data_IF_730080951688
#
_entry.id   IF_730080951688
#
_cell.length_a   1.000
_cell.length_b   1.000
_cell.length_c   1.000
_cell.angle_alpha   90.00
_cell.angle_beta   90.00
_cell.angle_gamma   90.00
#
_symmetry.space_group_name_H-M   'P 1'
#
loop_
_entity.id
_entity.type
_entity.pdbx_description
1 polymer ?
#
# COMPACT_ATOMS: atom_id res chain seq x y z
N UNK A 1 -9.04 -0.24 -9.33
CA UNK A 1 -7.65 -0.89 -9.07
C UNK A 1 -7.54 -1.60 -7.64
N UNK A 2 -7.30 -3.28 -7.79
CA UNK A 2 -6.86 -4.51 -7.35
C UNK A 2 -5.88 -4.18 -6.14
N UNK A 3 -5.97 -4.13 -4.92
CA UNK A 3 -5.24 -4.46 -4.04
C UNK A 3 -5.16 -5.39 -3.29
N UNK A 4 -3.36 -5.36 -3.34
CA UNK A 4 -2.43 -6.40 -2.84
C UNK A 4 -2.19 -5.49 -0.87
N UNK A 5 -2.53 -6.73 0.35
CA UNK A 5 -2.01 -5.97 1.11
C UNK A 5 -0.91 -6.66 2.09
N UNK A 6 0.52 -6.00 2.39
CA UNK A 6 1.23 -7.26 3.14
C UNK A 6 1.46 -6.34 4.65
N UNK A 7 1.31 -7.26 5.62
CA UNK A 7 2.00 -6.74 6.84
C UNK A 7 3.27 -7.42 7.37
N UNK A 8 3.66 -7.03 7.69
CA UNK A 8 5.19 -7.83 8.19
C UNK A 8 5.00 -7.76 9.71
N UNK A 9 5.53 -8.47 10.06
CA UNK A 9 5.63 -8.37 11.70
C UNK A 9 7.23 -8.77 11.65
N UNK A 10 8.44 -8.12 12.58
CA UNK A 10 9.60 -8.52 13.22
C UNK A 10 9.16 -8.99 14.33
N UNK A 11 10.30 -10.32 14.85
CA UNK A 11 10.22 -11.22 15.92
C UNK A 11 10.73 -10.39 17.60
N UNK A 12 11.01 -9.14 16.77
CA UNK A 12 11.45 -7.79 17.68
C UNK A 12 10.07 -7.16 18.24
N UNK A 13 8.92 -7.61 17.52
CA UNK A 13 7.89 -6.70 17.64
C UNK A 13 7.04 -7.18 18.80
N UNK A 14 7.62 -8.26 19.61
CA UNK A 14 6.90 -8.84 20.69
C UNK A 14 6.71 -7.94 22.08
N UNK A 15 5.33 -7.81 22.31
CA UNK A 15 4.92 -6.89 23.42
C UNK A 15 4.49 -5.52 22.56
N UNK A 16 4.20 -4.79 21.58
CA UNK A 16 4.40 -4.11 20.74
C UNK A 16 2.50 -4.35 19.93
N UNK A 17 1.92 -3.20 20.20
CA UNK A 17 0.86 -2.99 19.50
C UNK A 17 0.61 -2.66 17.67
N UNK A 18 0.55 -3.65 17.18
CA UNK A 18 0.49 -4.04 16.42
C UNK A 18 -0.39 -4.07 14.92
N UNK A 19 -0.59 -3.15 14.07
CA UNK A 19 -2.05 -3.11 13.24
C UNK A 19 -2.16 -4.14 12.74
N UNK A 20 -3.57 -5.19 12.30
CA UNK A 20 -3.48 -6.28 12.05
C UNK A 20 -4.19 -6.61 10.94
N UNK A 21 -3.66 -7.19 9.45
CA UNK A 21 -3.92 -7.51 8.30
C UNK A 21 -5.15 -6.76 8.05
N UNK A 22 -6.49 -7.16 8.82
CA UNK A 22 -7.18 -6.70 8.35
C UNK A 22 -7.74 -5.37 9.06
N UNK A 23 -7.42 -4.72 9.81
CA UNK A 23 -7.34 -3.32 10.38
C UNK A 23 -6.24 -2.63 8.72
N UNK A 24 -5.77 -2.93 8.63
CA UNK A 24 -4.78 -2.28 7.02
C UNK A 24 -5.80 -2.54 6.45
N UNK A 25 -6.24 -3.81 5.89
CA UNK A 25 -6.97 -4.11 4.57
C UNK A 25 -8.32 -3.50 4.44
N UNK A 26 -9.27 -3.07 5.93
CA UNK A 26 -10.04 -2.23 6.14
C UNK A 26 -9.79 -0.83 5.90
N UNK A 27 -8.87 -0.48 6.52
CA UNK A 27 -8.81 1.20 6.33
C UNK A 27 -8.23 1.23 4.48
N UNK A 28 -7.26 0.72 3.85
CA UNK A 28 -7.09 0.89 2.42
C UNK A 28 -8.19 0.66 1.76
N UNK A 29 -9.36 -0.14 1.89
CA UNK A 29 -10.38 -0.36 1.18
C UNK A 29 -11.66 0.50 1.09
N UNK A 30 -11.51 1.02 2.53
CA UNK A 30 -12.05 2.35 2.90
C UNK A 30 -11.86 4.02 2.03
N UNK A 31 -10.49 3.95 1.77
CA UNK A 31 -10.17 5.03 1.65
C UNK A 31 -10.33 4.94 -0.05
N UNK A 32 -9.94 4.12 -0.76
CA UNK A 32 -9.97 3.64 -2.42
C UNK A 32 -11.42 3.42 -2.80
N UNK A 33 -12.65 3.23 -1.89
CA UNK A 33 -13.67 3.29 -2.03
C UNK A 33 -13.80 4.57 -2.25
N UNK A 34 -14.07 5.73 -1.39
CA UNK A 34 -14.23 6.64 -0.73
C UNK A 34 -13.76 7.41 -2.20
N UNK A 35 -12.99 7.36 -2.66
CA UNK A 35 -12.05 7.97 -4.04
C UNK A 35 -12.76 7.29 -5.23
N UNK A 36 -13.46 6.38 -5.34
CA UNK A 36 -14.29 5.51 -6.12
C UNK A 36 -12.92 5.10 -7.28
N UNK A 37 -11.54 4.51 -6.65
CA UNK A 37 -10.92 4.04 -7.25
C UNK A 37 -11.00 2.32 -7.01
N UNK A 38 -11.98 1.87 -6.14
CA UNK A 38 -11.45 0.26 -5.96
C UNK A 38 -12.89 -0.49 -6.60
N UNK A 39 -11.88 -0.51 -7.62
CA UNK A 39 -12.70 -2.02 -8.80
C UNK A 39 -11.67 -3.38 -8.36
N UNK A 40 -12.83 -4.61 -7.45
CA UNK A 40 -12.65 -5.23 -7.23
C UNK A 40 -11.77 -6.64 -8.31
N UNK A 41 -11.84 -6.24 -9.58
CA UNK A 41 -11.42 -6.86 -10.76
C UNK A 41 -10.36 -6.67 -11.07
N UNK A 42 -9.83 -8.10 -11.82
CA UNK A 42 -8.28 -8.69 -12.20
C UNK A 42 -7.88 -7.41 -13.03
N UNK A 43 -6.85 -6.23 -13.06
CA UNK A 43 -6.09 -5.56 -13.94
C UNK A 43 -4.54 -5.87 -13.70
N UNK A 44 -4.01 -5.63 -14.15
CA UNK A 44 -3.13 -5.37 -15.09
C UNK A 44 -1.76 -4.49 -13.85
N UNK A 45 -3.20 -3.68 -13.57
CA UNK A 45 -2.31 -2.75 -12.16
C UNK A 45 -3.20 -2.92 -11.35
N UNK A 46 -2.17 -3.13 -10.26
CA UNK A 46 -2.93 -3.04 -8.56
C UNK A 46 -2.01 -2.03 -7.76
N UNK A 47 -2.79 -1.69 -6.75
CA UNK A 47 -2.11 -0.70 -5.18
C UNK A 47 -1.20 -1.88 -4.41
N UNK A 48 0.16 -1.80 -4.62
CA UNK A 48 0.32 -3.00 -3.27
C UNK A 48 0.83 -2.13 -2.12
N UNK A 49 0.42 -2.63 -0.79
CA UNK A 49 0.53 -1.71 0.19
C UNK A 49 1.39 -2.15 1.26
N UNK A 50 2.42 -2.13 1.38
CA UNK A 50 3.35 -2.60 2.60
C UNK A 50 2.83 -2.39 3.72
N UNK A 51 2.94 -3.13 5.30
CA UNK A 51 3.56 -2.00 6.58
C UNK A 51 4.47 -3.13 7.03
N UNK A 52 5.51 -2.50 7.73
CA UNK A 52 6.33 -3.34 7.94
C UNK A 52 6.88 -2.84 9.46
N UNK A 53 6.81 -3.70 10.51
CA UNK A 53 6.80 -3.48 11.90
C UNK A 53 8.09 -3.39 12.55
N UNK A 54 8.85 -3.54 13.16
CA UNK A 54 10.15 -3.43 14.05
C UNK A 54 10.46 -2.92 15.04
N UNK A 55 10.19 -3.72 15.80
CA UNK A 55 10.09 -3.27 17.44
C UNK A 55 9.29 -1.59 17.66
N UNK A 56 9.75 -0.71 18.08
CA UNK A 56 9.22 0.97 18.07
C UNK A 56 9.04 1.71 16.40
N UNK A 57 9.51 0.81 15.62
CA UNK A 57 9.56 1.76 13.54
C UNK A 57 8.58 1.06 13.50
N UNK A 58 8.32 1.38 12.30
CA UNK A 58 7.69 1.26 11.28
C UNK A 58 7.60 1.80 9.66
N UNK A 59 7.20 1.20 8.78
CA UNK A 59 7.77 1.43 7.35
C UNK A 59 6.82 1.43 6.56
N UNK A 60 6.09 2.26 6.09
CA UNK A 60 4.45 2.31 5.33
C UNK A 60 5.13 2.66 3.70
N UNK A 61 4.89 1.93 2.43
CA UNK A 61 5.03 1.85 1.16
C UNK A 61 3.45 1.63 0.84
N UNK A 62 3.18 2.74 -0.39
CA UNK A 62 1.97 2.53 -1.38
C UNK A 62 2.14 2.46 -2.78
N UNK A 63 2.39 1.42 -3.30
CA UNK A 63 3.32 1.50 -4.67
C UNK A 63 2.00 0.64 -5.71
N UNK A 64 1.99 1.88 -6.80
CA UNK A 64 0.85 1.11 -8.20
C UNK A 64 2.17 0.35 -9.12
N UNK A 65 1.98 -0.80 -8.95
CA UNK A 65 2.70 -2.48 -9.89
C UNK A 65 1.37 -2.71 -11.11
N UNK A 66 2.26 -2.69 -12.13
CA UNK A 66 2.35 -3.21 -12.68
C UNK A 66 2.86 -4.66 -13.64
N UNK A 67 2.07 -5.69 -13.91
CA UNK A 67 2.43 -7.18 -14.53
C UNK A 67 3.49 -6.64 -15.66
N UNK A 68 4.57 -6.52 -16.00
CA UNK A 68 5.38 -7.09 -17.03
C UNK A 68 6.00 -8.25 -16.94
N UNK A 69 6.26 -8.83 -18.67
CA UNK A 69 6.54 -9.76 -19.28
C UNK A 69 7.37 -9.01 -20.35
N UNK A 70 8.54 -9.79 -20.30
CA UNK A 70 9.54 -9.71 -20.92
C UNK A 70 9.63 -10.52 -22.10
N UNK A 71 8.68 -10.55 -23.62
CA UNK A 71 8.44 -11.71 -24.19
C UNK A 71 9.36 -11.74 -25.39
N UNK A 72 10.70 -10.68 -25.38
CA UNK A 72 11.27 -10.89 -26.38
C UNK A 72 12.43 -11.10 -26.20
N UNK A 73 12.97 -11.43 -24.95
CA UNK A 73 14.40 -12.12 -24.50
C UNK A 73 14.12 -12.97 -23.55
N UNK A 74 13.51 -12.98 -22.80
CA UNK A 74 13.43 -13.89 -21.65
C UNK A 74 12.46 -14.60 -20.84
N UNK A 75 11.12 -14.08 -21.48
CA UNK A 75 10.12 -14.72 -21.29
C UNK A 75 9.72 -14.92 -19.95
N UNK A 76 10.41 -13.99 -18.96
CA UNK A 76 10.43 -13.66 -17.56
C UNK A 76 9.44 -12.50 -17.15
N UNK A 77 8.17 -12.95 -16.04
CA UNK A 77 7.19 -11.63 -15.42
C UNK A 77 7.58 -11.38 -14.55
N UNK A 78 7.61 -9.96 -14.31
CA UNK A 78 8.08 -9.27 -13.77
C UNK A 78 7.10 -8.20 -12.69
N UNK A 79 6.94 -7.79 -11.73
CA UNK A 79 6.39 -6.56 -11.20
C UNK A 79 7.00 -5.17 -11.23
N UNK A 80 6.44 -4.11 -11.92
CA UNK A 80 7.15 -3.19 -11.63
C UNK A 80 6.52 -1.74 -11.52
N UNK A 81 6.91 -1.06 -10.05
CA UNK A 81 6.59 -0.13 -10.02
C UNK A 81 6.49 1.10 -11.01
N UNK A 82 5.27 1.55 -10.72
CA UNK A 82 5.11 2.76 -11.86
C UNK A 82 4.73 3.63 -10.90
N UNK A 83 4.14 3.63 -9.86
CA UNK A 83 4.57 5.19 -8.79
C UNK A 83 4.72 4.39 -7.31
N UNK A 84 5.38 5.00 -6.56
CA UNK A 84 5.88 4.83 -5.25
C UNK A 84 5.73 6.13 -4.29
N UNK A 85 5.09 5.87 -3.07
CA UNK A 85 5.67 6.39 -1.84
C UNK A 85 5.47 6.12 -0.60
N UNK A 86 6.21 6.20 0.00
CA UNK A 86 6.36 6.02 1.16
C UNK A 86 7.36 6.61 2.08
N UNK A 87 7.16 5.77 3.88
CA UNK A 87 7.87 6.57 4.57
C UNK A 87 8.26 6.02 6.11
N UNK A 88 8.98 5.99 6.55
CA UNK A 88 9.48 5.28 7.82
C UNK A 88 8.93 6.28 9.28
N UNK A 89 8.75 5.50 10.32
CA UNK A 89 8.33 6.37 11.42
C UNK A 89 8.76 5.40 13.05
N UNK A 90 8.18 6.31 14.02
CA UNK A 90 8.11 5.46 15.50
C UNK A 90 7.39 5.75 15.57
N UNK A 91 6.05 4.48 15.94
CA UNK A 91 4.93 4.74 16.48
C UNK A 91 4.76 4.53 18.08
N UNK A 92 5.63 4.62 18.98
CA UNK A 92 5.61 4.82 20.50
C UNK A 92 4.55 4.09 21.13
N UNK A 93 4.24 2.41 20.79
CA UNK A 93 3.81 1.23 21.15
C UNK A 93 2.16 1.94 20.52
N UNK A 94 1.71 2.57 19.85
CA UNK A 94 0.01 3.02 19.67
C UNK A 94 0.25 2.54 17.97
N UNK A 95 -0.52 1.19 17.72
CA UNK A 95 -1.17 0.89 15.93
C UNK A 95 -2.29 1.83 15.35
N UNK A 96 -2.61 2.50 15.93
CA UNK A 96 -3.51 3.37 15.80
C UNK A 96 -2.76 4.78 14.89
N UNK A 97 -1.67 5.23 15.62
CA UNK A 97 -0.60 5.59 14.90
C UNK A 97 -0.33 5.26 13.40
N UNK A 98 -0.08 3.86 13.65
CA UNK A 98 0.42 3.84 12.09
C UNK A 98 -0.78 3.90 10.94
N UNK A 99 -2.20 3.16 11.41
CA UNK A 99 -3.30 3.43 10.30
C UNK A 99 -3.25 5.25 10.24
N UNK A 100 -3.07 5.63 11.03
CA UNK A 100 -3.69 7.18 10.19
C UNK A 100 -2.47 7.49 9.51
N UNK A 101 -1.23 7.35 9.92
CA UNK A 101 -0.25 7.75 8.86
C UNK A 101 -0.29 6.70 7.40
N UNK A 102 -0.67 5.54 7.32
CA UNK A 102 -1.23 4.85 6.25
C UNK A 102 -2.56 5.95 5.38
N UNK A 103 -2.96 6.20 6.10
CA UNK A 103 -4.05 7.01 6.14
C UNK A 103 -4.09 8.02 5.11
N UNK A 104 -2.65 9.49 5.43
CA UNK A 104 -1.86 10.05 4.71
C UNK A 104 -1.30 9.53 3.81
N UNK A 105 -0.51 8.33 4.01
CA UNK A 105 -0.19 7.85 2.94
C UNK A 105 -0.69 7.60 1.15
N UNK A 106 -2.00 6.72 1.75
CA UNK A 106 -2.95 6.88 0.65
C UNK A 106 -3.70 8.28 0.29
N UNK A 107 -3.95 8.79 1.06
CA UNK A 107 -4.52 10.44 0.57
C UNK A 107 -3.80 11.11 -0.42
N UNK A 108 -1.93 11.05 0.43
CA UNK A 108 -1.31 11.76 -1.03
C UNK A 108 -0.86 11.01 -2.56
N UNK A 109 -1.20 9.15 -2.23
CA UNK A 109 -1.28 8.53 -3.58
C UNK A 109 -2.39 8.91 -4.40
N UNK A 110 -4.02 8.88 -3.68
CA UNK A 110 -5.04 9.18 -4.39
C UNK A 110 -4.91 10.48 -5.14
N UNK A 111 -4.86 11.90 -4.06
CA UNK A 111 -4.23 13.04 -4.74
C UNK A 111 -3.30 13.35 -6.17
N UNK A 112 -2.65 12.92 -6.02
CA UNK A 112 -1.49 12.46 -7.04
C UNK A 112 -1.96 11.90 -8.19
N UNK A 113 -2.68 10.40 -8.05
CA UNK A 113 -3.24 9.63 -9.45
C UNK A 113 -4.55 10.39 -9.56
N UNK A 114 -5.08 10.93 -9.13
CA UNK A 114 -6.21 11.30 -9.43
C UNK A 114 -5.52 12.71 -10.65
N UNK A 115 -5.18 13.36 -10.36
CA UNK A 115 -4.82 14.76 -10.66
C UNK A 115 -3.83 13.96 -11.92
N UNK A 116 -3.21 13.34 -12.08
CA UNK A 116 -2.59 12.85 -13.55
C UNK A 116 -3.73 12.00 -14.41
N UNK A 117 -4.65 11.34 -13.73
CA UNK A 117 -5.77 11.00 -14.51
C UNK A 117 -6.56 11.34 -14.55
N UNK A 118 -6.49 12.99 -14.16
CA UNK A 118 -8.25 13.51 -14.11
C UNK A 118 -8.63 14.08 -15.30
N UNK A 119 -8.17 13.53 -16.75
CA UNK A 119 -8.65 13.56 -18.23
C UNK A 119 -9.49 12.20 -18.65
N UNK A 120 -9.41 11.45 -17.72
CA UNK A 120 -9.69 10.03 -17.71
C UNK A 120 -10.78 9.54 -16.77
N UNK A 121 -11.29 10.72 -15.62
CA UNK A 121 -12.46 10.82 -14.80
C UNK A 121 -13.80 11.46 -15.22
#
# INVERSE_FOLDING_TARGET
MRTVIDVQKNRIALGQSVPTQDAVRRAVTSRLRSARLFNGQEEDLFLHVHVHVVGPAFSIGVELNKHLTDELYSGLSFLAPSWKTGFTGTHGNDSSYIISDLGQALDRFIDEYLRVNEKDC
#
